data_IF_155341212778
#
_entry.id   IF_155341212778
#
_cell.length_a   1.000
_cell.length_b   1.000
_cell.length_c   1.000
_cell.angle_alpha   90.00
_cell.angle_beta   90.00
_cell.angle_gamma   90.00
#
_symmetry.space_group_name_H-M   'P 1'
#
loop_
_entity.id
_entity.type
_entity.pdbx_description
1 polymer ?
#
# COMPACT_ATOMS: atom_id res chain seq x y z
N UNK A 1 -5.91 4.59 11.13
CA UNK A 1 -6.46 4.33 10.06
C UNK A 1 -4.83 3.80 9.20
N UNK A 2 -3.73 4.81 9.00
CA UNK A 2 -2.84 4.53 7.18
C UNK A 2 -1.91 3.41 8.48
N UNK A 3 -1.68 2.99 9.69
CA UNK A 3 -0.76 2.50 10.16
C UNK A 3 -0.73 0.57 9.83
N UNK A 4 -2.11 0.66 9.19
CA UNK A 4 -2.33 -0.75 8.52
C UNK A 4 -2.28 -1.30 7.27
N UNK A 5 -1.73 -0.19 6.59
CA UNK A 5 -1.13 0.37 5.23
C UNK A 5 0.20 -0.09 5.03
N UNK A 6 1.43 1.12 6.52
CA UNK A 6 2.44 1.89 6.49
C UNK A 6 2.26 0.78 8.05
N UNK A 7 2.55 -0.06 7.92
CA UNK A 7 3.33 -0.52 9.70
C UNK A 7 4.33 0.01 10.30
N UNK A 8 4.44 0.63 11.44
CA UNK A 8 5.48 1.02 12.03
C UNK A 8 6.90 0.35 12.08
N UNK A 9 6.65 -1.11 11.78
CA UNK A 9 7.52 -1.80 11.41
C UNK A 9 8.12 -1.34 10.58
N UNK A 10 7.76 -0.85 9.69
CA UNK A 10 8.46 0.20 8.33
C UNK A 10 9.23 1.06 8.96
N UNK A 11 9.30 2.17 9.88
CA UNK A 11 10.07 2.36 10.02
C UNK A 11 11.38 2.19 10.69
N UNK A 12 12.06 0.62 10.89
CA UNK A 12 12.97 0.31 10.55
C UNK A 12 13.79 -0.29 9.24
N UNK A 13 15.04 0.36 8.76
CA UNK A 13 15.41 0.64 7.77
C UNK A 13 15.16 -0.91 7.11
N UNK A 14 15.33 -1.48 7.99
CA UNK A 14 15.78 -3.17 7.73
C UNK A 14 14.57 -4.07 7.31
N UNK A 15 13.50 -3.69 7.61
CA UNK A 15 12.03 -4.01 7.43
C UNK A 15 12.12 -3.71 6.26
N UNK A 16 12.29 -2.26 5.69
CA UNK A 16 11.79 -1.90 4.08
C UNK A 16 12.73 -2.95 3.12
N UNK A 17 14.05 -2.98 3.58
CA UNK A 17 14.80 -3.68 3.12
C UNK A 17 14.66 -4.83 2.65
N UNK A 18 14.41 -5.74 3.70
CA UNK A 18 13.60 -6.78 3.49
C UNK A 18 12.54 -7.16 2.18
N UNK A 19 11.40 -6.27 2.70
CA UNK A 19 10.81 -6.38 1.49
C UNK A 19 10.95 -6.09 0.55
N UNK A 20 11.77 -5.49 -0.09
CA UNK A 20 12.41 -4.95 -1.36
C UNK A 20 13.31 -6.03 -1.52
N UNK A 21 14.19 -7.01 -0.86
CA UNK A 21 14.84 -7.74 -0.97
C UNK A 21 13.81 -9.34 -1.74
N UNK A 22 12.45 -9.39 -1.01
CA UNK A 22 11.33 -10.25 -1.66
C UNK A 22 11.27 -9.76 -3.46
N UNK A 23 10.94 -8.25 -3.76
CA UNK A 23 10.69 -8.38 -5.14
C UNK A 23 11.78 -8.34 -5.71
N UNK A 24 12.85 -8.08 -5.11
CA UNK A 24 14.50 -8.73 -6.11
C UNK A 24 14.73 -10.23 -6.45
N UNK A 25 14.33 -10.87 -5.32
CA UNK A 25 14.59 -12.69 -5.75
C UNK A 25 13.38 -12.88 -6.45
N UNK A 26 11.73 -12.36 -6.67
CA UNK A 26 10.91 -13.24 -7.37
C UNK A 26 10.95 -12.38 -8.66
N UNK A 27 11.35 -10.57 -9.04
CA UNK A 27 11.69 -10.45 -10.48
C UNK A 27 12.97 -9.93 -10.86
N UNK A 28 13.61 -10.71 -10.27
CA UNK A 28 15.53 -10.16 -10.66
C UNK A 28 15.82 -11.05 -11.64
N UNK A 29 16.98 -10.77 -12.44
CA UNK A 29 17.54 -11.59 -13.39
C UNK A 29 17.41 -13.13 -13.01
N UNK A 30 17.86 -13.85 -12.27
CA UNK A 30 17.34 -15.20 -11.93
C UNK A 30 15.93 -15.06 -10.86
N UNK A 31 14.93 -15.05 -11.35
CA UNK A 31 13.99 -15.30 -11.06
C UNK A 31 13.27 -16.41 -9.75
N UNK A 32 12.74 -16.51 -8.76
CA UNK A 32 12.90 -17.58 -7.92
C UNK A 32 11.21 -17.71 -8.22
N UNK A 33 10.44 -19.08 -8.75
CA UNK A 33 9.30 -19.31 -8.78
C UNK A 33 8.19 -19.55 -7.23
N UNK A 34 9.36 -19.83 -6.43
CA UNK A 34 8.75 -19.68 -4.70
C UNK A 34 8.17 -18.34 -4.52
N UNK A 35 9.38 -17.58 -5.11
CA UNK A 35 9.35 -16.11 -4.28
C UNK A 35 8.48 -15.49 -5.44
N UNK A 36 7.72 -15.98 -6.53
CA UNK A 36 7.05 -15.35 -7.41
C UNK A 36 5.66 -15.59 -6.93
N UNK A 37 5.32 -17.17 -6.44
CA UNK A 37 4.09 -17.15 -6.04
C UNK A 37 3.55 -17.12 -4.79
N UNK A 38 4.77 -16.40 -3.95
CA UNK A 38 4.60 -15.73 -2.65
C UNK A 38 4.21 -14.30 -2.88
N UNK A 39 4.91 -13.44 -3.82
CA UNK A 39 4.49 -11.77 -4.20
C UNK A 39 3.62 -12.23 -4.35
N UNK A 40 3.13 -12.71 -5.13
CA UNK A 40 1.51 -13.26 -6.32
C UNK A 40 0.69 -12.94 -4.88
N UNK A 41 0.85 -14.12 -4.08
CA UNK A 41 -0.31 -14.50 -2.66
C UNK A 41 -0.24 -13.29 -2.26
N UNK A 42 0.77 -12.32 -1.30
CA UNK A 42 0.73 -11.53 -0.91
C UNK A 42 0.10 -10.35 -1.14
N UNK A 43 0.22 -9.93 -2.71
CA UNK A 43 -0.33 -9.03 -3.30
C UNK A 43 -2.02 -9.31 -3.78
N UNK A 44 -2.59 -10.18 -4.15
CA UNK A 44 -3.48 -10.57 -4.24
C UNK A 44 -4.49 -10.49 -2.54
N UNK A 45 -3.40 -10.88 -1.25
CA UNK A 45 -4.02 -10.54 0.29
C UNK A 45 -4.10 -9.18 0.75
N UNK A 46 -3.10 -8.54 0.15
CA UNK A 46 -3.13 -6.66 0.05
C UNK A 46 -4.24 -6.18 -0.78
N UNK A 47 -4.30 -6.38 -1.93
CA UNK A 47 -5.87 -5.84 -2.53
C UNK A 47 -7.06 -6.66 -1.37
N UNK A 48 -6.99 -7.67 -1.65
CA UNK A 48 -8.53 -8.38 -0.77
C UNK A 48 -8.31 -7.53 0.84
N UNK A 49 -7.78 -6.77 1.18
CA UNK A 49 -7.66 -6.42 2.58
C UNK A 49 -8.27 -4.95 2.06
N UNK A 50 -7.80 -4.99 1.59
CA UNK A 50 -7.76 -2.94 0.92
C UNK A 50 -9.31 -3.10 0.66
N UNK A 51 -10.12 -4.01 -0.34
CA UNK A 51 -11.34 -3.81 -1.32
C UNK A 51 -12.26 -3.95 0.19
N UNK A 52 -12.11 -4.68 0.99
CA UNK A 52 -12.85 -4.95 1.68
C UNK A 52 -12.91 -3.92 2.99
N UNK A 53 -11.64 -3.33 3.65
CA UNK A 53 -12.14 -2.16 4.07
C UNK A 53 -12.83 -0.89 3.30
N UNK A 54 -12.49 -0.56 2.38
CA UNK A 54 -13.45 0.54 1.45
C UNK A 54 -14.74 -0.30 1.03
N UNK A 55 -14.85 -1.03 0.93
CA UNK A 55 -16.26 -2.10 1.51
C UNK A 55 -17.01 -1.78 2.78
N UNK A 56 -16.45 -1.57 3.71
CA UNK A 56 -17.20 -0.84 5.22
C UNK A 56 -17.23 0.37 5.00
N UNK A 57 -16.50 0.85 4.24
CA UNK A 57 -16.74 2.83 4.10
C UNK A 57 -18.10 2.82 3.29
N UNK A 58 -18.44 1.88 2.20
CA UNK A 58 -19.12 2.00 1.25
C UNK A 58 -20.63 1.58 1.80
N UNK A 59 -21.27 0.28 2.37
CA UNK A 59 -21.62 0.17 3.30
C UNK A 59 -22.27 1.17 4.51
N UNK A 60 -21.37 2.63 4.92
CA UNK A 60 -21.72 3.20 5.42
C UNK A 60 -21.68 4.37 5.17
N UNK A 61 -22.21 4.79 3.90
CA UNK A 61 -22.43 6.04 2.83
C UNK A 61 -21.25 6.96 2.87
N UNK A 62 -19.73 6.22 3.02
CA UNK A 62 -18.94 6.93 2.96
C UNK A 62 -18.07 7.01 1.52
N UNK A 63 -17.89 5.68 0.81
CA UNK A 63 -17.38 5.74 -0.61
C UNK A 63 -18.34 5.33 -1.55
N UNK A 64 -17.82 5.41 -2.68
CA UNK A 64 -19.46 4.72 -3.72
C UNK A 64 -18.80 3.82 -4.34
N UNK A 65 -20.14 2.89 -4.44
CA UNK A 65 -19.37 0.82 -4.33
C UNK A 65 -18.38 0.75 -5.55
N UNK A 66 -19.16 2.19 -7.10
CA UNK A 66 -18.05 1.93 -7.97
C UNK A 66 -16.67 2.40 -8.51
N UNK A 67 -16.67 3.05 -7.10
CA UNK A 67 -15.19 3.49 -6.96
C UNK A 67 -14.24 2.85 -5.72
N UNK A 68 -14.44 1.70 -5.82
CA UNK A 68 -14.04 0.69 -4.68
C UNK A 68 -12.80 0.07 -5.47
N UNK A 69 -12.57 -0.20 -6.56
CA UNK A 69 -11.40 -0.89 -7.09
C UNK A 69 -10.48 0.30 -7.55
N UNK A 70 -11.08 1.04 -8.30
CA UNK A 70 -10.02 2.27 -8.81
C UNK A 70 -9.44 2.54 -7.06
N UNK A 71 -10.03 3.55 -6.20
CA UNK A 71 -9.66 3.53 -4.79
C UNK A 71 -8.84 1.95 -4.24
N UNK A 72 -9.10 1.23 -4.87
CA UNK A 72 -8.25 -0.01 -3.45
C UNK A 72 -6.73 -0.18 -4.90
N UNK A 73 -6.59 0.42 -6.26
CA UNK A 73 -5.68 -0.16 -7.02
C UNK A 73 -4.69 1.49 -6.47
N UNK A 74 -5.12 2.95 -6.67
CA UNK A 74 -4.91 3.66 -6.05
C UNK A 74 -4.20 4.07 -4.60
N UNK A 75 -4.23 3.28 -3.73
CA UNK A 75 -4.01 3.19 -2.46
C UNK A 75 -2.83 2.32 -2.41
N UNK A 76 -2.83 0.71 -3.44
CA UNK A 76 -2.25 0.09 -3.37
C UNK A 76 -0.96 0.63 -3.44
N UNK A 77 -1.00 1.22 -4.84
CA UNK A 77 0.11 1.90 -5.76
C UNK A 77 1.24 2.91 -5.18
N UNK A 78 0.07 3.97 -4.59
CA UNK A 78 0.80 5.01 -3.32
C UNK A 78 1.55 4.24 -2.66
N UNK A 79 0.60 3.15 -1.16
CA UNK A 79 1.76 2.47 -0.97
C UNK A 79 3.38 1.69 -1.26
N UNK A 80 2.87 0.89 -2.32
CA UNK A 80 4.13 0.80 -2.83
C UNK A 80 5.31 1.83 -3.39
N UNK A 81 5.03 3.18 -4.00
CA UNK A 81 5.43 4.19 -4.19
C UNK A 81 6.25 4.88 -3.46
N UNK A 82 5.39 4.87 -2.16
CA UNK A 82 6.28 5.53 -0.77
C UNK A 82 6.78 4.92 -0.24
N UNK A 83 6.69 3.34 -0.72
CA UNK A 83 8.13 2.65 0.73
C UNK A 83 9.32 2.53 -0.74
N UNK A 84 8.80 2.42 -1.75
CA UNK A 84 10.15 2.65 -2.51
C UNK A 84 11.33 4.08 -2.54
N UNK A 85 10.14 4.96 -2.50
CA UNK A 85 11.25 6.40 -2.23
C UNK A 85 11.67 6.47 -1.08
N UNK A 86 10.95 5.75 -0.18
CA UNK A 86 11.61 5.77 0.98
C UNK A 86 12.87 5.22 1.46
N UNK A 87 13.01 4.16 0.33
CA UNK A 87 14.32 3.06 -0.10
C UNK A 87 15.31 3.95 -0.13
N UNK A 88 15.22 5.17 -1.17
CA UNK A 88 15.85 5.58 -2.05
C UNK A 88 16.63 6.66 -1.55
N UNK A 89 18.28 6.53 -2.05
CA UNK A 89 19.34 6.85 -1.34
C UNK A 89 19.56 8.56 -1.06
N UNK A 90 19.30 9.52 0.17
CA UNK A 90 18.99 10.55 -0.41
C UNK A 90 17.47 11.28 -0.71
N UNK A 91 16.55 10.24 -0.59
CA UNK A 91 15.27 10.90 -0.54
C UNK A 91 14.79 11.70 0.50
N UNK A 92 13.92 12.77 0.41
CA UNK A 92 13.68 13.10 1.24
C UNK A 92 12.38 12.52 2.23
N UNK A 93 11.64 11.11 1.39
CA UNK A 93 10.45 10.66 1.72
C UNK A 93 11.14 9.97 2.99
N UNK A 94 10.25 10.06 3.87
CA UNK A 94 10.16 8.87 4.77
C UNK A 94 8.78 8.42 4.86
N UNK A 95 9.28 7.36 5.92
CA UNK A 95 7.98 6.45 6.08
C UNK A 95 6.57 7.03 6.45
N UNK A 96 7.29 7.93 7.58
CA UNK A 96 6.35 9.03 8.46
C UNK A 96 5.32 9.76 8.00
N UNK A 97 6.66 9.91 6.46
CA UNK A 97 5.63 11.36 5.34
C UNK A 97 4.49 10.63 4.91
N UNK A 98 4.98 9.45 4.00
CA UNK A 98 4.41 8.57 3.36
C UNK A 98 2.67 8.58 4.38
N UNK A 99 3.34 8.11 5.72
CA UNK A 99 1.52 7.97 6.51
C UNK A 99 0.76 9.41 6.25
N UNK A 100 1.47 10.05 6.60
CA UNK A 100 0.82 11.58 6.23
C UNK A 100 -0.02 11.80 4.91
N UNK A 101 0.90 11.71 3.78
CA UNK A 101 0.53 11.56 2.37
C UNK A 101 -0.56 10.85 2.24
N UNK A 102 -0.54 9.29 3.04
CA UNK A 102 -1.50 8.21 2.47
C UNK A 102 -3.16 8.67 3.47
N UNK A 103 -3.21 9.73 4.31
CA UNK A 103 -3.74 9.81 5.15
C UNK A 103 -5.14 11.34 4.46
N UNK A 104 -4.05 11.95 4.04
CA UNK A 104 -4.55 13.39 3.30
C UNK A 104 -5.10 12.53 2.29
N UNK A 105 -4.13 11.58 1.40
CA UNK A 105 -5.39 10.74 0.29
C UNK A 105 -6.85 10.37 0.94
N UNK A 106 -6.83 9.55 1.67
CA UNK A 106 -8.20 9.14 2.17
C UNK A 106 -8.87 10.10 2.64
N UNK A 107 -8.41 11.14 3.65
CA UNK A 107 -9.75 12.29 3.64
C UNK A 107 -10.21 12.28 2.93
N UNK A 108 -9.68 12.65 2.18
CA UNK A 108 -9.82 13.44 0.79
C UNK A 108 -10.76 12.35 -0.56
N UNK A 109 -10.39 11.34 -0.53
CA UNK A 109 -11.52 9.92 -0.78
C UNK A 109 -12.63 10.32 -0.12
N UNK A 110 -13.03 10.56 1.28
CA UNK A 110 -14.36 9.57 2.32
C UNK A 110 -15.18 11.48 1.70
N UNK A 111 -14.16 12.44 1.92
CA UNK A 111 -14.97 14.14 1.87
C UNK A 111 -15.25 13.59 0.41
N UNK A 112 -14.90 13.55 -0.80
CA UNK A 112 -15.94 13.90 -1.88
C UNK A 112 -17.06 12.78 -1.58
N UNK A 113 -17.42 11.62 -0.80
CA UNK A 113 -18.23 10.62 -0.79
C UNK A 113 -19.32 11.43 -0.17
N UNK A 114 -19.28 12.47 0.21
CA UNK A 114 -20.47 12.76 1.07
C UNK A 114 -21.27 14.32 0.80
N UNK A 115 -21.09 14.68 -0.29
CA UNK A 115 -21.32 15.75 -1.29
C UNK A 115 -22.13 15.40 -2.43
#
# INVERSE_FOLDING_TARGET
MVRQFLPAELDQPGALGLWFAYYSTALGPTPSVASQQLLTAAARRSHQHMRRWLRNFANEGLVADDMIDDANETAIALTVGLTLEALTPGSPMTIERGRILLTQHFSELLAKAVQ
#
